data_IF_886437896215
#
_entry.id   IF_886437896215
#
_cell.length_a   1.000
_cell.length_b   1.000
_cell.length_c   1.000
_cell.angle_alpha   90.00
_cell.angle_beta   90.00
_cell.angle_gamma   90.00
#
_symmetry.space_group_name_H-M   'P 1'
#
loop_
_entity.id
_entity.type
_entity.pdbx_description
1 polymer ?
#
# COMPACT_ATOMS: atom_id res chain seq x y z
N UNK A 1 -25.50 -1.46 3.54
CA UNK A 1 -24.45 -0.82 4.77
C UNK A 1 -25.12 -0.62 5.88
N UNK A 2 -26.04 0.23 6.12
CA UNK A 2 -26.30 1.08 6.99
C UNK A 2 -27.10 -0.32 8.14
N UNK A 3 -27.53 -1.05 7.51
CA UNK A 3 -28.07 -2.04 8.72
C UNK A 3 -26.89 -2.92 9.36
N UNK A 4 -25.70 -2.44 8.71
CA UNK A 4 -24.45 -3.48 9.63
C UNK A 4 -23.94 -2.69 10.61
N UNK A 5 -23.92 -1.47 10.65
CA UNK A 5 -23.78 -0.16 11.33
C UNK A 5 -25.33 -0.23 12.76
N UNK A 6 -26.20 -0.44 12.39
CA UNK A 6 -27.48 -0.11 13.20
C UNK A 6 -27.71 -1.57 14.23
N UNK A 7 -27.03 -3.35 13.41
CA UNK A 7 -27.66 -4.34 14.11
C UNK A 7 -26.49 -5.17 14.20
N UNK A 8 -25.54 -4.81 12.95
CA UNK A 8 -24.13 -5.76 12.72
C UNK A 8 -23.00 -5.57 13.77
N UNK A 9 -22.96 -4.38 14.00
CA UNK A 9 -21.45 -4.09 14.74
C UNK A 9 -21.56 -2.98 16.15
N UNK A 10 -23.06 -3.54 16.52
CA UNK A 10 -23.56 -3.36 18.28
C UNK A 10 -22.70 -4.21 19.03
N UNK A 11 -21.70 -3.79 20.08
CA UNK A 11 -21.23 -4.61 21.52
C UNK A 11 -22.37 -5.70 21.24
N UNK A 12 -21.76 -6.52 21.19
CA UNK A 12 -22.12 -8.04 21.81
C UNK A 12 -23.44 -8.46 20.66
N UNK A 13 -23.52 -7.67 19.13
CA UNK A 13 -24.28 -8.91 18.47
C UNK A 13 -23.80 -10.13 18.14
N UNK A 14 -24.47 -11.15 17.45
CA UNK A 14 -24.42 -11.68 16.85
C UNK A 14 -23.25 -11.88 15.44
N UNK A 15 -24.03 -10.62 14.82
CA UNK A 15 -22.79 -10.83 13.79
C UNK A 15 -20.95 -10.30 14.14
N UNK A 16 -20.98 -9.64 15.60
CA UNK A 16 -19.73 -9.13 16.13
C UNK A 16 -18.96 -10.21 16.55
N UNK A 17 -19.71 -11.11 17.13
CA UNK A 17 -19.30 -12.45 17.51
C UNK A 17 -18.98 -13.27 16.44
N UNK A 18 -19.76 -13.25 15.40
CA UNK A 18 -19.55 -14.09 14.69
C UNK A 18 -18.14 -13.64 13.50
N UNK A 19 -17.73 -12.73 13.51
CA UNK A 19 -16.67 -12.37 12.80
C UNK A 19 -15.35 -11.40 13.60
N UNK A 20 -15.44 -11.76 14.86
CA UNK A 20 -14.92 -11.69 15.95
C UNK A 20 -14.36 -10.60 16.49
N UNK A 21 -15.23 -9.68 15.90
CA UNK A 21 -15.29 -7.79 16.29
C UNK A 21 -14.81 -7.69 18.10
N UNK A 22 -13.98 -7.47 18.69
CA UNK A 22 -13.61 -7.84 20.52
C UNK A 22 -12.70 -6.58 20.39
N UNK A 23 -13.90 -5.49 21.41
CA UNK A 23 -12.71 -4.47 22.26
C UNK A 23 -11.77 -5.02 22.22
N UNK A 24 -10.27 -4.30 22.01
CA UNK A 24 -8.42 -4.21 22.87
C UNK A 24 -9.17 -4.21 24.23
N UNK A 25 -8.33 -5.27 24.98
CA UNK A 25 -7.90 -5.32 25.85
C UNK A 25 -7.18 -4.04 26.73
N UNK A 26 -5.76 -4.43 26.07
CA UNK A 26 -4.49 -3.17 26.11
C UNK A 26 -4.42 -2.47 25.17
N UNK A 27 -3.79 -0.98 25.26
CA UNK A 27 -3.37 -0.62 24.29
C UNK A 27 -2.33 -1.20 23.14
N UNK A 28 -1.10 -2.65 23.27
CA UNK A 28 -0.90 -2.88 22.80
C UNK A 28 -1.44 -3.57 21.98
N UNK A 29 -2.51 -4.54 22.23
CA UNK A 29 -3.21 -5.19 21.53
C UNK A 29 -3.86 -4.34 20.70
N UNK A 30 -4.06 -3.19 20.63
CA UNK A 30 -4.95 -2.26 19.77
C UNK A 30 -3.62 -1.83 18.73
N UNK A 31 -2.87 -1.70 19.43
CA UNK A 31 -1.40 -1.11 18.69
C UNK A 31 -1.27 -2.52 17.52
N UNK A 32 -1.18 -3.55 17.72
CA UNK A 32 -0.70 -5.01 16.66
C UNK A 32 -1.66 -4.59 15.63
N UNK A 33 -3.39 -4.72 16.36
CA UNK A 33 -4.20 -4.89 14.97
C UNK A 33 -4.00 -3.63 14.28
N UNK A 34 -3.96 -2.63 14.66
CA UNK A 34 -3.66 -1.14 13.97
C UNK A 34 -2.43 -1.49 12.87
N UNK A 35 -1.10 -1.73 13.18
CA UNK A 35 -0.46 -2.51 12.33
C UNK A 35 -0.81 -3.13 11.12
N UNK A 36 -1.57 -4.19 11.76
CA UNK A 36 -1.78 -5.19 10.57
C UNK A 36 -2.63 -4.58 9.70
N UNK A 37 -3.65 -4.30 10.23
CA UNK A 37 -4.54 -3.27 9.34
C UNK A 37 -3.83 -2.60 8.48
N UNK A 38 -2.66 -1.47 8.85
CA UNK A 38 -1.98 -0.81 8.07
C UNK A 38 -1.60 -1.57 6.79
N UNK A 39 -0.76 -2.54 6.72
CA UNK A 39 0.13 -3.29 6.39
C UNK A 39 -1.13 -4.28 5.20
N UNK A 40 -2.08 -4.78 5.79
CA UNK A 40 -3.29 -5.06 4.74
C UNK A 40 -4.21 -4.16 3.10
N UNK A 41 -3.98 -2.70 3.93
CA UNK A 41 -4.83 -1.65 3.21
C UNK A 41 -3.57 -1.47 2.31
N UNK A 42 -2.11 -1.18 2.36
CA UNK A 42 -1.25 -1.15 1.58
C UNK A 42 -1.31 -2.11 0.69
N UNK A 43 -1.27 -3.36 0.78
CA UNK A 43 -1.22 -4.94 -0.35
C UNK A 43 -2.53 -4.83 -0.49
N UNK A 44 -3.69 -4.10 -0.40
CA UNK A 44 -4.75 -3.74 -1.12
C UNK A 44 -5.05 -3.02 -2.36
N UNK A 45 -4.07 -1.60 -1.95
CA UNK A 45 -3.89 -0.49 -2.87
C UNK A 45 -2.75 -0.84 -4.02
N UNK A 46 -1.85 -1.31 -3.69
CA UNK A 46 -0.51 -2.32 -4.45
C UNK A 46 -1.43 -3.36 -5.91
N UNK A 47 -2.36 -3.92 -4.97
CA UNK A 47 -2.56 -5.04 -5.98
C UNK A 47 -3.85 -3.95 -6.52
N UNK A 48 -4.56 -3.40 -6.30
CA UNK A 48 -5.41 -2.38 -7.12
C UNK A 48 -4.80 -1.51 -7.95
N UNK A 49 -3.47 -1.10 -7.94
CA UNK A 49 -2.71 -0.52 -8.45
C UNK A 49 -2.35 -1.03 -10.16
N UNK A 50 -1.93 -2.64 -9.56
CA UNK A 50 -1.45 -3.80 -10.96
C UNK A 50 -2.75 -3.88 -11.37
N UNK A 51 -3.63 -4.08 -11.15
CA UNK A 51 -4.73 -4.45 -11.70
C UNK A 51 -5.38 -3.37 -12.54
N UNK A 52 -5.33 -1.59 -12.42
CA UNK A 52 -5.42 -0.71 -13.09
C UNK A 52 -4.78 -0.46 -14.17
N UNK A 53 -3.57 -1.18 -14.74
CA UNK A 53 -2.29 -0.71 -15.47
C UNK A 53 -3.03 -1.60 -16.63
N UNK A 54 -3.22 -1.08 -18.01
CA UNK A 54 -3.82 -1.29 -18.61
C UNK A 54 -2.71 -2.60 -19.46
N UNK A 55 -2.30 -3.73 -19.18
CA UNK A 55 -1.30 -4.34 -19.70
C UNK A 55 -1.14 -6.15 -18.86
N UNK A 56 -1.30 -6.06 -17.36
CA UNK A 56 -1.17 -6.89 -16.86
C UNK A 56 -1.49 -8.54 -16.98
N UNK A 57 -2.28 -8.45 -17.91
CA UNK A 57 -2.82 -9.92 -18.00
C UNK A 57 -1.03 -10.70 -18.84
N UNK A 58 -0.38 -11.18 -17.97
CA UNK A 58 0.41 -12.49 -18.15
C UNK A 58 1.39 -12.69 -16.68
N UNK A 59 1.15 -13.90 -16.65
CA UNK A 59 2.31 -13.90 -15.85
C UNK A 59 3.34 -14.90 -16.86
N UNK A 60 3.65 -14.17 -17.73
CA UNK A 60 5.14 -14.56 -18.06
C UNK A 60 6.37 -15.48 -17.62
N UNK A 61 6.17 -16.79 -17.26
CA UNK A 61 7.05 -17.60 -16.91
C UNK A 61 7.91 -17.66 -17.89
N UNK A 62 9.28 -17.39 -18.24
CA UNK A 62 10.30 -18.20 -18.31
C UNK A 62 11.18 -17.16 -18.74
N UNK A 63 12.68 -17.43 -18.10
CA UNK A 63 14.31 -16.64 -17.99
C UNK A 63 14.75 -17.75 -19.00
N UNK A 64 15.81 -16.39 -20.38
CA UNK A 64 16.66 -17.41 -20.96
C UNK A 64 16.68 -17.06 -22.23
N UNK A 65 17.64 -15.91 -22.66
CA UNK A 65 18.77 -15.95 -24.17
C UNK A 65 18.16 -16.08 -25.15
N UNK A 66 18.27 -14.87 -26.02
CA UNK A 66 18.74 -14.74 -26.97
C UNK A 66 19.04 -12.99 -27.41
N UNK A 67 20.54 -12.54 -28.31
CA UNK A 67 20.76 -11.33 -28.31
C UNK A 67 20.59 -10.67 -29.15
N UNK A 68 20.71 -9.56 -29.53
CA UNK A 68 20.05 -8.13 -30.01
C UNK A 68 20.69 -6.86 -29.94
N UNK A 69 22.12 -6.69 -30.56
CA UNK A 69 22.92 -5.96 -30.62
C UNK A 69 22.19 -4.86 -31.53
N UNK A 70 21.90 -3.62 -30.93
CA UNK A 70 21.77 -2.21 -31.50
C UNK A 70 21.95 -0.91 -30.56
N UNK A 71 22.98 -0.04 -30.52
CA UNK A 71 23.55 0.83 -30.06
C UNK A 71 22.91 1.99 -29.67
N UNK A 72 22.98 3.02 -28.78
CA UNK A 72 23.05 4.27 -29.17
C UNK A 72 21.28 5.20 -28.35
N UNK A 73 21.66 5.80 -27.73
CA UNK A 73 20.55 6.43 -27.30
C UNK A 73 20.34 7.17 -25.87
N UNK A 74 21.31 8.11 -25.41
CA UNK A 74 21.14 9.67 -24.96
C UNK A 74 21.03 9.12 -23.57
N UNK A 75 21.86 10.82 -23.10
CA UNK A 75 22.54 10.49 -21.42
C UNK A 75 21.46 10.43 -20.57
N UNK A 76 21.57 10.16 -19.24
CA UNK A 76 20.91 10.00 -18.08
C UNK A 76 21.20 11.85 -17.90
N UNK A 77 19.65 12.33 -18.68
CA UNK A 77 19.54 13.80 -17.66
C UNK A 77 18.72 13.70 -16.66
N UNK A 78 19.03 13.05 -15.29
CA UNK A 78 18.80 13.53 -14.01
C UNK A 78 18.10 14.69 -14.04
N UNK A 79 16.54 14.15 -13.52
CA UNK A 79 15.53 15.34 -13.56
C UNK A 79 16.13 16.26 -12.16
N UNK A 80 17.01 17.16 -12.38
CA UNK A 80 17.01 18.23 -11.10
C UNK A 80 15.89 18.76 -10.84
N UNK A 81 15.72 18.32 -9.69
CA UNK A 81 13.92 18.81 -8.83
C UNK A 81 13.96 20.14 -8.74
N UNK A 82 13.32 21.09 -8.30
CA UNK A 82 13.40 22.39 -8.00
C UNK A 82 14.28 22.94 -7.22
N UNK A 83 14.62 23.97 -7.26
CA UNK A 83 16.05 24.12 -6.43
C UNK A 83 15.50 24.38 -5.06
N UNK A 84 16.24 23.57 -3.93
CA UNK A 84 15.98 23.38 -2.69
C UNK A 84 15.59 24.95 -2.10
N UNK A 85 14.58 25.90 -1.80
CA UNK A 85 14.38 26.49 -0.98
C UNK A 85 15.06 27.00 0.61
N UNK A 86 15.29 25.72 1.25
CA UNK A 86 16.00 25.63 2.59
C UNK A 86 16.65 26.83 2.77
N UNK A 87 16.44 28.02 3.30
CA UNK A 87 17.37 28.97 4.01
C UNK A 87 18.07 28.13 5.27
N UNK A 88 19.76 27.79 5.06
CA UNK A 88 19.99 27.16 6.43
C UNK A 88 20.54 28.97 7.43
N UNK A 89 19.92 28.29 8.24
CA UNK A 89 20.37 29.38 9.25
C UNK A 89 21.47 29.04 9.92
N UNK A 90 22.34 30.09 10.23
CA UNK A 90 23.18 30.18 10.65
C UNK A 90 22.98 31.10 11.92
N UNK A 91 23.62 30.24 13.03
CA UNK A 91 23.21 31.29 14.26
C UNK A 91 24.67 31.55 14.88
N UNK A 92 24.66 33.07 15.37
CA UNK A 92 26.54 33.54 15.60
C UNK A 92 25.90 33.30 17.27
#
# INVERSE_FOLDING_TARGET
KKYLLERGLRPHSDFAKAVGIKKPHTLDDLLFKAQAYIQYEEVQIADAARHSRPGSSQPAREPSQRGGDRRKGDRSREPRGPPSTFAVYTPL
#
